data_IF_180539366318
#
_entry.id   IF_180539366318
#
_cell.length_a   1.000
_cell.length_b   1.000
_cell.length_c   1.000
_cell.angle_alpha   90.00
_cell.angle_beta   90.00
_cell.angle_gamma   90.00
#
_symmetry.space_group_name_H-M   'P 1'
#
loop_
_entity.id
_entity.type
_entity.pdbx_description
1 polymer ?
#
# COMPACT_ATOMS: atom_id res chain seq x y z
N UNK A 1 -0.54 37.56 16.55
CA UNK A 1 -1.27 38.67 16.67
C UNK A 1 -2.76 38.18 18.12
N UNK A 2 -2.90 37.54 17.97
CA UNK A 2 -3.69 36.77 19.09
C UNK A 2 -3.62 37.00 20.48
N UNK A 3 -2.13 36.66 20.61
CA UNK A 3 -1.35 36.63 21.95
C UNK A 3 -1.04 38.08 22.60
N UNK A 4 -0.83 38.97 21.54
CA UNK A 4 -0.80 40.79 21.94
C UNK A 4 -2.08 41.00 22.45
N UNK A 5 -2.95 40.43 21.94
CA UNK A 5 -4.69 41.08 22.44
C UNK A 5 -5.39 41.03 23.57
N UNK A 6 -4.48 39.44 23.94
CA UNK A 6 -4.89 38.89 24.78
C UNK A 6 -4.34 39.61 25.81
N UNK A 7 -2.87 39.59 26.05
CA UNK A 7 -2.09 40.53 26.98
C UNK A 7 -2.68 42.17 26.90
N UNK A 8 -3.26 43.05 26.06
CA UNK A 8 -4.27 43.94 26.22
C UNK A 8 -4.89 44.01 27.09
N UNK A 9 -6.03 43.28 26.75
CA UNK A 9 -7.65 42.90 27.38
C UNK A 9 -6.86 42.87 28.56
N UNK A 10 -6.41 41.58 29.24
CA UNK A 10 -5.75 41.45 30.39
C UNK A 10 -5.07 42.43 31.11
N UNK A 11 -4.42 43.73 30.54
CA UNK A 11 -3.70 44.62 31.35
C UNK A 11 -4.93 45.19 31.23
N UNK A 12 -5.87 45.77 31.00
CA UNK A 12 -6.96 47.00 30.59
C UNK A 12 -8.20 46.35 31.90
N UNK A 13 -8.33 44.70 31.92
CA UNK A 13 -8.93 44.59 33.33
C UNK A 13 -8.83 44.49 34.41
N UNK A 14 -7.25 44.49 34.30
CA UNK A 14 -6.55 44.97 35.54
C UNK A 14 -6.24 46.07 35.97
N UNK A 15 -6.16 46.75 35.12
CA UNK A 15 -6.57 48.70 35.33
C UNK A 15 -7.59 48.72 35.91
N UNK A 16 -9.04 48.25 35.46
CA UNK A 16 -10.15 49.02 35.94
C UNK A 16 -10.48 48.18 37.06
N UNK A 17 -9.59 46.81 37.24
CA UNK A 17 -10.01 46.20 38.71
C UNK A 17 -9.23 47.40 40.11
N UNK A 18 -7.70 47.36 39.55
CA UNK A 18 -6.78 48.12 40.68
C UNK A 18 -7.62 49.62 40.91
N UNK A 19 -7.94 50.43 39.82
CA UNK A 19 -9.21 51.71 39.83
C UNK A 19 -10.01 51.24 40.73
N UNK A 20 -10.88 50.24 40.77
CA UNK A 20 -12.10 50.36 41.56
C UNK A 20 -11.54 49.90 42.70
N UNK A 21 -10.13 49.49 43.44
CA UNK A 21 -10.10 48.85 44.28
C UNK A 21 -9.22 50.15 45.14
N UNK A 22 -8.55 51.37 44.67
CA UNK A 22 -8.70 52.25 44.58
C UNK A 22 -9.67 53.21 45.56
N UNK A 23 -10.57 53.39 44.72
CA UNK A 23 -11.95 54.07 44.91
C UNK A 23 -12.58 53.29 46.61
N UNK A 24 -12.62 52.13 46.21
CA UNK A 24 -13.10 51.82 47.74
C UNK A 24 -12.45 51.61 48.62
N UNK A 25 -11.40 52.00 48.74
CA UNK A 25 -10.40 52.24 49.64
C UNK A 25 -10.45 53.93 50.13
N UNK A 26 -10.62 54.64 49.55
CA UNK A 26 -10.86 55.87 50.19
C UNK A 26 -9.51 56.55 49.95
N UNK A 27 -8.26 55.86 49.54
CA UNK A 27 -6.64 56.42 49.40
C UNK A 27 -6.94 57.07 48.04
N UNK A 28 -6.72 58.52 47.91
CA UNK A 28 -6.88 59.48 46.71
C UNK A 28 -8.01 60.17 46.67
N UNK A 29 -8.84 60.45 47.79
CA UNK A 29 -10.41 60.82 47.99
C UNK A 29 -10.37 62.44 47.09
N UNK A 30 -9.10 63.59 47.21
CA UNK A 30 -9.12 64.55 46.60
C UNK A 30 -8.58 64.52 45.02
N UNK A 31 -8.63 62.99 44.32
CA UNK A 31 -8.39 63.11 42.59
C UNK A 31 -9.84 62.10 42.34
N UNK A 32 -10.50 61.80 43.17
CA UNK A 32 -12.03 60.96 42.48
C UNK A 32 -12.17 61.16 41.01
N UNK A 33 -12.49 62.60 40.67
CA UNK A 33 -12.55 63.06 39.38
C UNK A 33 -11.72 62.46 38.40
N UNK A 34 -10.46 62.41 38.60
CA UNK A 34 -9.39 61.99 37.17
C UNK A 34 -9.57 60.39 37.66
N UNK A 35 -9.59 59.78 38.64
CA UNK A 35 -9.85 58.41 38.71
C UNK A 35 -10.79 57.72 37.78
N UNK A 36 -12.53 58.75 37.90
CA UNK A 36 -13.48 58.47 37.48
C UNK A 36 -12.97 58.36 36.10
N UNK A 37 -12.51 59.51 35.42
CA UNK A 37 -11.99 59.76 34.43
C UNK A 37 -11.39 58.31 33.30
N UNK A 38 -10.23 58.07 34.89
CA UNK A 38 -9.71 57.10 33.95
C UNK A 38 -10.44 55.47 33.82
N UNK A 39 -11.09 55.45 34.92
CA UNK A 39 -12.03 54.27 34.86
C UNK A 39 -12.69 54.60 33.70
N UNK A 40 -13.40 55.50 33.19
CA UNK A 40 -14.26 55.80 31.80
C UNK A 40 -13.26 55.62 30.39
N UNK A 41 -12.36 56.24 30.81
CA UNK A 41 -11.10 55.63 29.58
C UNK A 41 -10.68 54.70 29.46
N UNK A 42 -10.96 53.46 30.47
CA UNK A 42 -10.28 51.76 30.17
C UNK A 42 -11.85 51.35 29.86
N UNK A 43 -12.74 51.78 30.33
CA UNK A 43 -13.94 51.27 30.02
C UNK A 43 -14.23 51.50 28.34
N UNK A 44 -13.90 52.82 27.70
CA UNK A 44 -13.99 53.12 26.26
C UNK A 44 -12.91 52.20 25.70
N UNK A 45 -11.58 52.16 26.08
CA UNK A 45 -10.91 51.72 25.31
C UNK A 45 -11.03 49.57 25.59
N UNK A 46 -11.69 49.42 26.30
CA UNK A 46 -12.50 48.12 26.40
C UNK A 46 -13.60 47.68 25.34
N UNK A 47 -14.10 48.45 25.22
CA UNK A 47 -15.36 48.79 23.74
C UNK A 47 -14.81 48.56 22.66
N UNK A 48 -13.38 49.29 22.51
CA UNK A 48 -12.96 49.67 21.53
C UNK A 48 -12.08 48.41 21.16
N UNK A 49 -11.46 47.16 22.02
CA UNK A 49 -11.21 46.57 21.49
C UNK A 49 -11.87 45.37 21.73
N UNK A 50 -13.33 45.39 22.03
CA UNK A 50 -14.56 44.56 21.69
C UNK A 50 -14.74 44.49 20.53
N UNK A 51 -15.33 45.80 19.63
CA UNK A 51 -15.39 46.50 18.64
C UNK A 51 -14.18 45.92 17.37
N UNK A 52 -13.45 45.89 17.29
CA UNK A 52 -11.74 45.33 16.90
C UNK A 52 -12.33 44.15 16.69
N UNK A 53 -11.68 43.23 17.60
CA UNK A 53 -12.05 41.96 17.58
C UNK A 53 -13.22 41.14 16.86
N UNK A 54 -14.56 42.07 17.54
CA UNK A 54 -15.76 41.52 16.66
C UNK A 54 -15.93 41.76 14.99
N UNK A 55 -14.78 42.91 14.85
CA UNK A 55 -14.61 42.55 13.06
C UNK A 55 -13.24 41.95 12.35
N UNK A 56 -12.33 41.52 13.60
CA UNK A 56 -11.52 40.65 13.12
C UNK A 56 -11.82 38.85 12.85
N UNK A 57 -13.23 38.64 13.45
CA UNK A 57 -13.39 37.39 13.93
C UNK A 57 -14.23 37.14 12.03
N UNK A 58 -15.02 37.76 11.59
CA UNK A 58 -15.33 37.27 10.76
C UNK A 58 -14.04 37.24 9.23
N UNK A 59 -12.95 37.94 9.73
CA UNK A 59 -11.82 38.07 8.78
C UNK A 59 -10.78 36.63 9.06
N UNK A 60 -10.99 36.01 10.46
CA UNK A 60 -10.12 35.19 10.27
C UNK A 60 -11.35 34.07 10.07
N UNK A 61 -12.36 33.96 10.26
CA UNK A 61 -13.61 32.77 9.74
C UNK A 61 -12.94 32.76 7.74
N UNK A 62 -13.15 33.96 7.00
CA UNK A 62 -13.13 33.92 6.43
C UNK A 62 -11.01 33.51 5.47
N UNK A 63 -10.43 33.57 6.22
CA UNK A 63 -8.55 33.57 5.79
C UNK A 63 -9.00 31.88 5.99
N UNK A 64 -9.39 31.18 7.19
CA UNK A 64 -9.65 29.70 7.52
C UNK A 64 -10.16 29.42 6.17
N UNK A 65 -11.66 29.85 5.77
CA UNK A 65 -12.55 29.25 4.43
C UNK A 65 -11.55 29.30 3.07
N UNK A 66 -10.88 30.46 2.83
CA UNK A 66 -9.78 30.82 2.17
C UNK A 66 -8.72 29.85 1.98
N UNK A 67 -7.86 29.53 2.89
CA UNK A 67 -7.12 28.81 3.04
C UNK A 67 -7.79 27.12 2.82
N UNK A 68 -8.90 26.83 3.46
CA UNK A 68 -9.91 25.72 2.79
C UNK A 68 -9.89 25.57 1.32
N UNK A 69 -10.25 26.66 0.75
CA UNK A 69 -10.33 26.55 -1.09
C UNK A 69 -9.16 26.40 -1.64
N UNK A 70 -7.71 27.07 -1.11
CA UNK A 70 -6.74 27.09 -1.73
C UNK A 70 -6.12 25.65 -1.39
N UNK A 71 -6.53 24.65 -0.31
CA UNK A 71 -5.83 22.97 -0.27
C UNK A 71 -6.31 22.42 -1.33
N UNK A 72 -8.13 22.63 -1.33
CA UNK A 72 -8.93 21.65 -2.32
C UNK A 72 -8.50 22.16 -3.45
N UNK A 73 -8.14 23.50 -4.10
CA UNK A 73 -7.26 24.06 -5.78
C UNK A 73 -5.64 23.46 -5.42
N UNK A 74 -4.92 23.28 -5.18
CA UNK A 74 -4.07 22.28 -4.97
C UNK A 74 -4.08 20.92 -5.29
N UNK A 75 -5.32 20.54 -4.41
CA UNK A 75 -5.23 18.95 -4.71
C UNK A 75 -6.01 18.93 -6.03
N UNK A 76 -6.85 19.85 -6.38
CA UNK A 76 -7.27 19.50 -8.04
C UNK A 76 -6.26 19.55 -8.91
N UNK A 77 -5.50 20.53 -9.16
CA UNK A 77 -4.20 20.62 -9.94
C UNK A 77 -3.10 19.19 -9.72
N UNK A 78 -3.02 19.09 -8.71
CA UNK A 78 -1.78 17.35 -8.67
C UNK A 78 -3.08 16.36 -9.41
N UNK A 79 -4.28 16.71 -9.43
CA UNK A 79 -4.87 15.68 -10.14
C UNK A 79 -4.98 15.86 -11.59
N UNK A 80 -5.02 17.18 -11.83
CA UNK A 80 -4.95 17.84 -13.01
C UNK A 80 -3.53 17.14 -13.99
N UNK A 81 -2.34 17.23 -13.19
CA UNK A 81 -1.55 16.97 -13.62
C UNK A 81 -1.09 15.84 -14.34
N UNK A 82 -1.96 14.57 -13.32
CA UNK A 82 -2.23 13.41 -12.97
C UNK A 82 -2.98 12.50 -14.41
N UNK A 83 -3.84 13.10 -14.64
CA UNK A 83 -4.81 13.45 -16.04
C UNK A 83 -3.75 14.09 -17.27
N UNK A 84 -3.19 15.01 -17.05
CA UNK A 84 -2.30 15.71 -18.10
C UNK A 84 -1.57 14.58 -18.97
N UNK A 85 -0.66 13.71 -17.75
CA UNK A 85 0.43 12.76 -17.97
C UNK A 85 -0.19 11.02 -18.67
N UNK A 86 -1.53 10.99 -18.02
CA UNK A 86 -2.14 9.94 -18.72
C UNK A 86 -2.63 10.41 -19.84
N UNK A 87 -3.11 11.47 -20.63
CA UNK A 87 -4.00 12.07 -21.72
C UNK A 87 -2.38 11.98 -22.70
N UNK A 88 -1.11 12.29 -22.24
CA UNK A 88 -0.02 12.10 -23.01
C UNK A 88 0.51 10.78 -23.25
N UNK A 89 0.39 9.95 -22.25
CA UNK A 89 0.48 8.65 -22.73
C UNK A 89 -0.68 7.73 -23.91
N UNK A 90 -1.77 8.34 -23.55
CA UNK A 90 -3.13 8.26 -24.68
C UNK A 90 -2.36 8.54 -26.04
N UNK A 91 -1.78 9.69 -26.40
CA UNK A 91 -1.69 10.14 -27.99
C UNK A 91 -0.48 8.91 -28.04
N UNK A 92 0.77 8.71 -27.41
CA UNK A 92 1.71 7.49 -27.68
C UNK A 92 1.12 6.58 -27.89
N UNK A 93 0.42 6.37 -27.47
CA UNK A 93 -0.18 4.82 -27.45
C UNK A 93 -1.00 4.61 -28.62
N UNK A 94 -1.91 5.89 -29.64
CA UNK A 94 -2.35 5.99 -30.75
C UNK A 94 -1.24 6.33 -31.93
N UNK A 95 -0.31 6.58 -31.43
CA UNK A 95 0.80 6.51 -32.74
C UNK A 95 1.34 5.24 -32.88
N UNK A 96 1.22 4.37 -31.73
CA UNK A 96 1.54 2.81 -31.79
C UNK A 96 0.35 1.96 -32.87
N UNK A 97 -0.61 2.30 -32.50
CA UNK A 97 -1.65 1.37 -33.10
C UNK A 97 -1.77 1.99 -34.50
N UNK A 98 -1.79 2.91 -34.79
CA UNK A 98 -1.17 3.77 -36.01
C UNK A 98 -0.08 3.21 -37.11
N UNK A 99 0.86 3.18 -36.20
CA UNK A 99 2.23 1.87 -36.84
C UNK A 99 1.90 0.87 -37.10
N UNK A 100 1.27 -0.46 -35.93
CA UNK A 100 0.35 -1.62 -35.59
C UNK A 100 0.04 -1.61 -37.18
N UNK A 101 -1.35 -0.92 -37.67
CA UNK A 101 -2.00 -0.78 -38.43
C UNK A 101 -1.66 -1.01 -39.90
N UNK A 102 -0.50 0.22 -40.33
CA UNK A 102 0.05 -0.05 -41.08
C UNK A 102 0.95 -1.05 -41.60
N UNK A 103 2.01 -1.74 -40.81
CA UNK A 103 2.35 -3.12 -40.75
C UNK A 103 1.63 -4.54 -40.80
N UNK A 104 0.07 -4.26 -40.20
CA UNK A 104 -1.02 -5.18 -40.48
C UNK A 104 -0.97 -5.41 -42.04
N UNK A 105 -1.50 -4.41 -42.39
CA UNK A 105 -1.99 -3.84 -44.17
C UNK A 105 -0.75 -4.21 -45.06
N UNK A 106 0.49 -4.15 -44.50
CA UNK A 106 1.55 -4.50 -45.42
C UNK A 106 1.74 -6.03 -45.53
N UNK A 107 1.65 -6.49 -43.85
CA UNK A 107 1.27 -8.33 -44.21
C UNK A 107 0.68 -8.83 -44.57
N UNK A 108 -0.97 -8.24 -44.85
CA UNK A 108 -1.79 -8.58 -45.24
C UNK A 108 -1.64 -8.99 -47.21
N UNK A 109 -0.70 -7.36 -47.61
CA UNK A 109 -0.57 -7.50 -48.84
C UNK A 109 0.53 -8.92 -48.87
N UNK A 110 1.65 -8.83 -48.63
CA UNK A 110 2.50 -9.58 -48.81
C UNK A 110 2.01 -11.36 -49.05
N UNK A 111 0.78 -11.87 -47.60
CA UNK A 111 -0.10 -12.91 -47.75
C UNK A 111 -0.55 -12.74 -49.22
N UNK A 112 -1.50 -11.87 -49.51
CA UNK A 112 -2.22 -11.76 -50.33
C UNK A 112 -1.08 -12.21 -51.71
N UNK A 113 0.02 -11.59 -52.24
CA UNK A 113 1.01 -12.09 -53.35
C UNK A 113 0.98 -13.38 -52.87
N UNK A 114 1.43 -13.79 -51.79
CA UNK A 114 2.82 -15.56 -51.77
C UNK A 114 0.95 -16.43 -51.92
N UNK A 115 -0.50 -15.82 -51.97
CA UNK A 115 -1.85 -16.93 -51.93
C UNK A 115 -1.27 -16.98 -53.37
N UNK A 116 -1.40 -15.49 -54.32
CA UNK A 116 -1.38 -15.97 -55.37
C UNK A 116 -0.50 -16.51 -56.62
N UNK A 117 0.82 -16.62 -55.73
CA UNK A 117 2.23 -17.23 -56.03
C UNK A 117 1.52 -19.20 -56.05
N UNK A 118 1.33 -19.26 -54.92
CA UNK A 118 0.88 -20.46 -54.33
C UNK A 118 -0.18 -21.30 -55.01
N UNK A 119 -1.10 -20.65 -55.98
CA UNK A 119 -2.23 -20.53 -56.69
C UNK A 119 -1.74 -20.84 -58.21
N UNK A 120 -0.48 -20.54 -58.89
CA UNK A 120 0.25 -20.38 -59.85
C UNK A 120 1.02 -21.63 -59.62
N UNK A 121 1.50 -21.66 -58.82
CA UNK A 121 2.57 -23.32 -58.32
C UNK A 121 1.02 -24.46 -58.79
N UNK A 122 0.00 -24.31 -58.25
CA UNK A 122 -0.56 -25.21 -57.79
C UNK A 122 -0.78 -26.30 -59.58
N UNK A 123 -1.43 -24.53 -60.20
CA UNK A 123 -1.96 -25.05 -61.57
C UNK A 123 -0.36 -25.67 -62.37
N UNK A 124 0.46 -24.88 -62.23
CA UNK A 124 1.68 -25.94 -63.08
C UNK A 124 1.38 -27.03 -62.30
N UNK A 125 1.98 -27.44 -61.06
CA UNK A 125 1.60 -28.73 -61.09
C UNK A 125 0.72 -29.69 -61.16
N UNK A 126 -0.27 -29.08 -61.71
CA UNK A 126 -1.64 -29.87 -62.46
C UNK A 126 -1.46 -29.93 -63.74
N UNK A 127 -1.06 -28.66 -64.62
CA UNK A 127 -0.41 -29.10 -66.13
C UNK A 127 0.79 -30.41 -66.39
N UNK A 128 1.02 -30.48 -65.28
CA UNK A 128 2.52 -32.02 -64.77
C UNK A 128 1.48 -33.01 -65.20
N UNK A 129 1.07 -32.97 -64.34
CA UNK A 129 0.41 -34.25 -63.73
C UNK A 129 -0.72 -34.82 -65.03
N UNK A 130 -1.08 -33.62 -65.66
CA UNK A 130 -1.22 -33.82 -66.67
C UNK A 130 -0.54 -34.77 -67.67
N UNK A 131 0.39 -34.25 -68.20
CA UNK A 131 1.30 -34.06 -68.86
C UNK A 131 1.92 -35.53 -68.60
N UNK A 132 1.90 -35.85 -67.40
CA UNK A 132 2.95 -37.42 -66.84
C UNK A 132 1.82 -38.70 -67.51
N UNK A 133 -0.04 -38.29 -66.91
CA UNK A 133 -0.69 -39.21 -66.94
C UNK A 133 -0.86 -39.17 -68.60
N UNK A 134 -0.84 -38.41 -69.67
CA UNK A 134 -0.72 -39.00 -71.34
C UNK A 134 0.61 -39.02 -72.05
N UNK A 135 1.80 -39.51 -71.19
CA UNK A 135 3.04 -39.74 -71.56
C UNK A 135 2.80 -40.77 -71.05
N UNK A 136 2.24 -41.58 -70.18
CA UNK A 136 1.96 -43.25 -69.10
C UNK A 136 1.51 -43.58 -70.41
N UNK A 137 0.03 -43.09 -70.59
CA UNK A 137 -0.96 -43.69 -71.61
C UNK A 137 -0.47 -43.76 -72.97
N UNK A 138 0.29 -42.88 -73.34
CA UNK A 138 0.90 -43.23 -74.95
C UNK A 138 1.98 -44.06 -74.71
N UNK A 139 3.05 -44.41 -73.62
CA UNK A 139 3.26 -45.17 -73.28
C UNK A 139 3.18 -46.75 -73.46
N UNK A 140 1.86 -46.91 -72.47
CA UNK A 140 1.45 -48.23 -72.56
C UNK A 140 0.67 -48.38 -74.12
N UNK A 141 -0.20 -47.36 -74.50
CA UNK A 141 -0.57 -47.96 -75.99
C UNK A 141 0.42 -48.64 -76.92
N UNK A 142 2.33 -47.92 -77.08
CA UNK A 142 3.09 -48.23 -77.64
C UNK A 142 3.49 -49.55 -77.06
N UNK A 143 3.14 -50.33 -75.80
CA UNK A 143 3.78 -51.15 -75.11
C UNK A 143 2.66 -52.22 -75.57
N UNK A 144 1.63 -52.14 -75.69
CA UNK A 144 0.72 -52.90 -76.27
C UNK A 144 0.88 -53.53 -77.63
N UNK A 145 1.13 -52.56 -78.33
CA UNK A 145 1.02 -52.38 -80.06
C UNK A 145 2.70 -53.49 -80.28
N UNK A 146 3.80 -53.06 -79.31
CA UNK A 146 5.11 -54.01 -79.40
C UNK A 146 4.67 -55.43 -79.14
N UNK A 147 3.72 -55.67 -77.78
CA UNK A 147 3.05 -57.10 -77.75
C UNK A 147 2.47 -57.73 -78.91
N UNK A 148 1.34 -57.52 -79.06
CA UNK A 148 0.68 -57.81 -80.31
C UNK A 148 2.05 -57.97 -81.69
N UNK A 149 2.59 -57.06 -82.00
CA UNK A 149 3.49 -57.49 -82.97
C UNK A 149 4.44 -58.83 -82.76
N UNK A 150 5.07 -58.91 -81.46
CA UNK A 150 5.79 -59.92 -80.75
C UNK A 150 5.09 -61.24 -81.04
N UNK A 151 3.95 -61.08 -80.65
CA UNK A 151 3.11 -62.20 -80.55
C UNK A 151 2.68 -62.88 -82.31
N UNK A 152 2.90 -61.89 -83.04
CA UNK A 152 2.35 -62.02 -84.48
C UNK A 152 3.60 -62.81 -84.94
N UNK A 153 4.74 -62.46 -84.59
CA UNK A 153 5.86 -63.07 -85.22
C UNK A 153 6.13 -64.06 -84.65
N UNK A 154 5.62 -64.59 -83.35
CA UNK A 154 5.86 -65.62 -82.95
C UNK A 154 5.16 -66.95 -83.42
N UNK A 155 3.90 -66.32 -83.57
CA UNK A 155 2.59 -67.01 -84.71
C UNK A 155 3.41 -67.89 -86.05
N UNK A 156 4.31 -66.72 -86.42
CA UNK A 156 4.84 -67.23 -88.14
C UNK A 156 5.97 -67.67 -87.40
N UNK A 157 6.61 -67.81 -86.68
CA UNK A 157 7.96 -68.88 -86.42
C UNK A 157 7.34 -69.82 -86.19
N UNK A 158 6.17 -70.29 -85.51
CA UNK A 158 5.81 -71.42 -85.26
C UNK A 158 5.31 -72.30 -86.93
N UNK A 159 4.97 -71.45 -87.72
CA UNK A 159 4.45 -72.31 -89.23
C UNK A 159 5.35 -72.20 -89.77
N UNK A 160 6.68 -71.69 -89.67
CA UNK A 160 8.14 -71.73 -90.28
C UNK A 160 8.84 -73.00 -89.51
N UNK A 161 8.30 -73.59 -88.34
CA UNK A 161 8.82 -74.98 -87.33
C UNK A 161 8.13 -75.71 -87.92
N UNK A 162 7.12 -75.88 -88.35
CA UNK A 162 6.24 -76.91 -88.93
C UNK A 162 5.98 -77.03 -90.11
N UNK A 163 6.50 -75.96 -91.07
CA UNK A 163 6.70 -76.44 -92.43
C UNK A 163 8.16 -76.92 -92.55
N UNK A 164 9.12 -76.56 -91.56
CA UNK A 164 10.43 -77.42 -91.93
C UNK A 164 10.26 -78.28 -91.40
N UNK A 165 9.38 -78.99 -89.98
CA UNK A 165 9.11 -80.14 -89.88
C UNK A 165 8.56 -81.18 -91.15
N UNK A 166 7.98 -80.23 -92.24
CA UNK A 166 7.03 -81.23 -93.03
C UNK A 166 8.09 -81.46 -93.62
N UNK A 167 8.80 -80.27 -94.61
CA UNK A 167 9.95 -80.80 -95.63
C UNK A 167 11.00 -81.72 -94.72
N UNK A 168 11.52 -81.97 -93.31
CA UNK A 168 12.39 -83.17 -92.97
C UNK A 168 11.53 -84.21 -93.27
N UNK A 169 10.27 -84.66 -92.85
CA UNK A 169 9.30 -85.54 -93.25
C UNK A 169 10.11 -86.54 -94.65
N UNK A 170 9.36 -85.04 -95.94
CA UNK A 170 9.26 -85.22 -96.87
C UNK A 170 11.31 -85.69 -97.32
N UNK A 171 11.94 -85.06 -96.88
CA UNK A 171 13.40 -85.43 -96.92
C UNK A 171 13.92 -86.78 -96.49
N UNK A 172 13.53 -87.15 -95.13
CA UNK A 172 13.38 -88.90 -94.69
C UNK A 172 13.01 -89.34 -95.75
N UNK A 173 11.69 -89.17 -96.10
CA UNK A 173 11.19 -89.98 -97.88
C UNK A 173 12.18 -89.78 -98.82
N UNK A 174 12.96 -88.97 -99.18
CA UNK A 174 13.61 -88.53 -100.31
C UNK A 174 14.73 -89.33 -100.09
N UNK A 175 15.23 -89.76 -99.15
CA UNK A 175 16.31 -90.39 -98.39
C UNK A 175 16.03 -92.22 -98.68
N UNK A 176 14.89 -92.27 -98.04
CA UNK A 176 14.76 -93.64 -98.60
C UNK A 176 14.64 -94.38 -100.27
N UNK A 177 13.94 -93.03 -100.82
CA UNK A 177 13.80 -93.24 -102.48
C UNK A 177 15.30 -93.24 -103.45
N UNK A 178 15.70 -92.05 -102.68
CA UNK A 178 17.70 -92.41 -103.39
C UNK A 178 18.31 -93.54 -103.03
N UNK A 179 17.54 -94.46 -102.28
CA UNK A 179 18.34 -95.74 -101.87
C UNK A 179 17.81 -96.84 -102.94
N UNK A 180 16.72 -96.28 -103.49
CA UNK A 180 16.38 -97.11 -104.28
C UNK A 180 17.04 -96.23 -106.00
N UNK A 181 17.55 -95.35 -105.94
CA UNK A 181 18.24 -94.40 -107.11
C UNK A 181 19.91 -94.32 -107.02
N UNK A 182 20.37 -94.96 -106.24
CA UNK A 182 21.28 -95.58 -106.49
C UNK A 182 21.79 -96.45 -107.10
N UNK A 183 21.03 -97.30 -107.40
CA UNK A 183 21.18 -98.52 -108.94
C UNK A 183 20.53 -97.77 -110.61
N UNK A 184 20.61 -97.11 -110.41
CA UNK A 184 20.74 -96.21 -112.05
C UNK A 184 20.90 -95.10 -111.63
N UNK A 185 22.14 -93.97 -110.93
CA UNK A 185 22.92 -92.98 -110.47
C UNK A 185 24.00 -93.61 -111.80
N UNK A 186 24.68 -94.33 -111.58
CA UNK A 186 25.57 -94.74 -112.68
C UNK A 186 26.06 -94.66 -113.53
N UNK A 187 24.84 -93.98 -114.51
CA UNK A 187 24.76 -93.75 -116.00
C UNK A 187 24.73 -92.39 -116.16
N UNK A 188 24.58 -91.46 -114.91
CA UNK A 188 24.24 -90.13 -115.10
C UNK A 188 24.97 -89.16 -114.53
N UNK A 189 26.00 -89.64 -114.06
CA UNK A 189 27.36 -88.95 -113.12
C UNK A 189 27.67 -87.68 -113.76
N UNK A 190 27.77 -87.11 -115.49
CA UNK A 190 28.44 -86.31 -115.89
C UNK A 190 28.44 -85.23 -116.38
N UNK A 191 27.34 -84.61 -115.74
CA UNK A 191 27.02 -82.93 -116.67
C UNK A 191 26.02 -82.22 -115.30
N UNK A 192 27.21 -81.18 -115.35
CA UNK A 192 26.75 -79.71 -114.84
C UNK A 192 26.05 -79.24 -113.10
N UNK A 193 26.88 -78.95 -112.43
CA UNK A 193 26.10 -78.27 -111.17
C UNK A 193 27.02 -77.94 -110.17
N UNK A 194 28.56 -77.25 -110.26
CA UNK A 194 29.17 -76.71 -109.28
C UNK A 194 29.74 -74.90 -108.75
N UNK A 195 28.80 -74.49 -109.91
CA UNK A 195 28.76 -72.93 -109.61
C UNK A 195 27.71 -72.30 -109.08
N UNK A 196 26.31 -72.77 -109.03
CA UNK A 196 25.43 -72.44 -108.51
C UNK A 196 25.60 -72.33 -106.43
N UNK A 197 25.63 -73.28 -106.17
CA UNK A 197 26.26 -73.61 -104.31
C UNK A 197 27.37 -72.18 -104.00
N UNK A 198 28.50 -71.79 -104.71
CA UNK A 198 29.06 -70.88 -104.20
C UNK A 198 28.31 -69.57 -104.25
N UNK A 199 27.11 -69.13 -105.30
CA UNK A 199 26.66 -68.01 -105.40
C UNK A 199 25.90 -67.77 -104.10
N UNK A 200 25.06 -68.78 -103.89
CA UNK A 200 23.94 -68.61 -102.64
C UNK A 200 24.87 -68.39 -101.37
N UNK A 201 26.05 -69.09 -101.22
CA UNK A 201 27.14 -69.15 -99.95
C UNK A 201 27.42 -67.64 -99.59
N UNK A 202 27.79 -66.66 -100.91
CA UNK A 202 28.40 -65.57 -100.64
C UNK A 202 26.74 -64.42 -100.51
N UNK A 203 25.70 -64.86 -101.00
CA UNK A 203 24.56 -63.92 -100.86
C UNK A 203 24.28 -64.30 -98.94
N UNK A 204 24.03 -65.29 -98.83
CA UNK A 204 24.20 -65.59 -97.20
C UNK A 204 24.61 -64.37 -96.42
N UNK A 205 26.22 -64.92 -96.36
CA UNK A 205 27.55 -64.42 -95.68
C UNK A 205 27.15 -62.59 -96.01
N UNK A 206 26.89 -61.99 -96.87
CA UNK A 206 26.40 -60.37 -97.32
C UNK A 206 25.13 -60.24 -96.53
N UNK A 207 24.02 -61.48 -96.09
CA UNK A 207 23.36 -60.80 -95.25
C UNK A 207 23.50 -60.91 -93.49
N UNK A 208 24.35 -61.61 -93.54
CA UNK A 208 25.19 -61.98 -92.11
C UNK A 208 25.66 -60.83 -91.83
N UNK A 209 26.97 -60.38 -92.83
CA UNK A 209 27.41 -58.89 -91.97
C UNK A 209 26.13 -57.73 -92.20
N UNK A 210 25.06 -57.76 -92.85
CA UNK A 210 24.67 -56.81 -92.27
C UNK A 210 23.16 -56.93 -91.02
N UNK A 211 23.47 -58.08 -90.71
CA UNK A 211 22.93 -58.12 -89.20
C UNK A 211 23.74 -57.95 -87.88
N UNK A 212 25.39 -58.19 -88.20
CA UNK A 212 26.28 -57.95 -87.77
C UNK A 212 26.33 -56.78 -87.39
N UNK A 213 26.08 -55.65 -88.13
CA UNK A 213 25.92 -54.34 -87.90
C UNK A 213 24.75 -53.82 -87.02
N UNK A 214 23.97 -54.00 -87.30
CA UNK A 214 22.89 -53.88 -86.25
C UNK A 214 22.42 -54.27 -85.08
N UNK A 215 23.88 -55.15 -84.72
CA UNK A 215 24.06 -55.78 -83.42
C UNK A 215 25.03 -54.90 -82.71
N UNK A 216 25.78 -54.29 -83.48
CA UNK A 216 26.92 -52.81 -82.64
C UNK A 216 25.84 -51.97 -82.67
N UNK A 217 24.89 -51.37 -83.20
CA UNK A 217 24.03 -50.50 -83.35
C UNK A 217 22.77 -50.52 -82.18
N UNK A 218 22.72 -51.85 -81.91
CA UNK A 218 22.28 -52.24 -80.10
C UNK A 218 23.28 -51.79 -78.97
N UNK A 219 24.08 -52.34 -79.59
CA UNK A 219 25.14 -52.45 -78.36
C UNK A 219 25.45 -50.84 -77.61
N UNK A 220 25.66 -50.01 -78.77
CA UNK A 220 26.03 -48.62 -78.90
C UNK A 220 24.81 -47.94 -78.04
N UNK A 221 23.24 -47.90 -78.21
CA UNK A 221 22.19 -47.95 -77.73
C UNK A 221 22.42 -48.68 -75.84
N UNK A 222 22.86 -49.87 -76.02
CA UNK A 222 22.80 -50.19 -74.59
C UNK A 222 23.58 -49.57 -73.62
N UNK A 223 24.74 -49.01 -74.24
CA UNK A 223 25.98 -47.91 -73.39
C UNK A 223 24.92 -47.28 -72.98
N UNK A 224 24.35 -46.44 -74.15
CA UNK A 224 23.97 -44.93 -73.92
C UNK A 224 22.87 -44.83 -72.88
N UNK A 225 22.19 -45.97 -72.75
CA UNK A 225 20.83 -46.35 -71.47
C UNK A 225 21.94 -46.54 -70.52
N UNK A 226 23.00 -47.32 -70.16
CA UNK A 226 23.55 -47.47 -68.50
C UNK A 226 24.55 -46.23 -68.26
N UNK A 227 24.61 -45.54 -69.29
CA UNK A 227 25.10 -43.63 -68.82
C UNK A 227 24.32 -43.30 -68.07
N UNK A 228 22.87 -42.92 -68.55
CA UNK A 228 22.10 -42.33 -68.79
C UNK A 228 21.07 -43.24 -67.55
N UNK A 229 21.00 -44.38 -67.11
CA UNK A 229 20.96 -44.83 -65.63
C UNK A 229 21.70 -44.35 -64.48
N UNK A 230 23.14 -44.61 -65.09
CA UNK A 230 23.91 -43.84 -64.02
C UNK A 230 23.69 -42.15 -63.50
N UNK A 231 23.74 -41.47 -64.37
CA UNK A 231 23.43 -40.40 -64.24
C UNK A 231 21.90 -40.02 -63.35
N UNK A 232 21.00 -41.11 -63.66
CA UNK A 232 19.78 -40.80 -62.74
C UNK A 232 19.80 -41.21 -61.54
N UNK A 233 20.54 -41.84 -61.79
CA UNK A 233 20.89 -42.48 -59.81
C UNK A 233 21.51 -41.45 -59.05
N UNK A 234 22.71 -40.74 -59.70
CA UNK A 234 23.30 -39.44 -59.31
C UNK A 234 22.17 -38.38 -58.57
N UNK A 235 21.40 -38.34 -59.75
CA UNK A 235 20.17 -37.45 -59.21
C UNK A 235 19.34 -37.71 -58.14
N UNK A 236 19.24 -39.23 -58.17
CA UNK A 236 17.87 -39.73 -57.16
C UNK A 236 19.08 -39.24 -56.22
N UNK A 237 20.34 -39.63 -55.87
CA UNK A 237 21.23 -39.39 -54.50
C UNK A 237 21.03 -38.09 -54.03
N UNK A 238 21.57 -36.79 -54.81
CA UNK A 238 21.44 -35.48 -54.83
C UNK A 238 20.15 -34.91 -54.40
N UNK A 239 18.89 -35.88 -54.61
CA UNK A 239 17.40 -35.20 -54.05
C UNK A 239 17.36 -36.05 -52.94
N UNK A 240 17.56 -37.21 -52.83
CA UNK A 240 17.55 -37.70 -51.34
C UNK A 240 18.53 -37.28 -50.23
N UNK A 241 19.62 -36.62 -50.49
CA UNK A 241 20.47 -35.99 -49.25
C UNK A 241 19.77 -34.75 -49.57
N UNK A 242 19.56 -33.82 -50.18
CA UNK A 242 18.42 -32.56 -50.41
C UNK A 242 17.20 -32.60 -49.11
N UNK A 243 16.63 -33.69 -49.62
CA UNK A 243 15.40 -33.98 -48.71
C UNK A 243 15.77 -34.27 -47.31
N UNK A 244 16.56 -35.37 -46.87
CA UNK A 244 17.11 -35.17 -45.73
C UNK A 244 17.58 -34.07 -44.92
N UNK A 245 18.74 -33.08 -45.74
CA UNK A 245 18.84 -31.70 -45.18
C UNK A 245 17.39 -30.78 -45.25
N UNK A 246 16.90 -31.06 -45.92
CA UNK A 246 15.59 -30.26 -45.71
C UNK A 246 14.60 -30.51 -44.36
N UNK A 247 14.24 -32.10 -44.26
CA UNK A 247 13.40 -32.41 -42.77
C UNK A 247 14.65 -31.61 -41.90
N UNK A 248 16.15 -32.11 -41.34
CA UNK A 248 16.48 -31.47 -40.65
C UNK A 248 16.49 -30.19 -40.01
N UNK A 249 16.87 -29.32 -40.97
CA UNK A 249 16.34 -28.33 -41.19
C UNK A 249 15.17 -27.80 -40.47
N UNK A 250 13.93 -28.07 -40.88
CA UNK A 250 12.48 -27.98 -40.06
C UNK A 250 12.91 -28.19 -38.99
N UNK A 251 13.33 -29.72 -38.63
CA UNK A 251 13.66 -29.85 -36.89
C UNK A 251 13.85 -29.24 -36.46
N UNK A 252 15.09 -28.52 -36.86
CA UNK A 252 16.01 -27.45 -36.11
C UNK A 252 15.31 -25.95 -35.72
N UNK A 253 14.51 -25.56 -36.46
CA UNK A 253 13.42 -24.64 -36.79
C UNK A 253 12.95 -24.76 -35.58
N UNK A 254 12.46 -25.94 -35.06
CA UNK A 254 11.06 -26.61 -34.50
C UNK A 254 11.92 -26.35 -33.41
N UNK A 255 13.11 -27.43 -32.97
CA UNK A 255 13.95 -27.14 -32.00
C UNK A 255 13.75 -25.83 -31.12
N UNK A 256 14.34 -25.08 -31.90
CA UNK A 256 14.60 -23.73 -31.49
C UNK A 256 13.49 -22.73 -31.13
N UNK A 257 11.99 -22.63 -32.14
CA UNK A 257 11.19 -21.82 -31.61
C UNK A 257 10.89 -22.37 -30.14
N UNK A 258 11.09 -23.94 -30.47
CA UNK A 258 10.55 -24.26 -28.83
C UNK A 258 11.32 -24.17 -27.49
N UNK A 259 12.54 -23.77 -27.72
CA UNK A 259 13.79 -23.23 -26.53
C UNK A 259 13.31 -21.94 -26.25
N UNK A 260 13.06 -21.10 -27.33
CA UNK A 260 12.52 -20.09 -27.39
C UNK A 260 11.48 -19.54 -26.44
N UNK A 261 10.44 -20.43 -26.70
CA UNK A 261 9.18 -21.03 -26.08
C UNK A 261 9.31 -21.53 -24.57
N UNK A 262 10.19 -22.44 -24.15
CA UNK A 262 9.87 -22.10 -22.96
C UNK A 262 10.63 -21.19 -22.16
N UNK A 263 11.62 -20.55 -22.90
CA UNK A 263 12.34 -19.00 -21.88
C UNK A 263 11.20 -18.34 -22.31
N UNK A 264 10.34 -18.03 -22.66
CA UNK A 264 9.27 -17.06 -22.61
C UNK A 264 8.25 -17.31 -21.43
N UNK A 265 8.08 -18.77 -21.71
CA UNK A 265 7.25 -19.32 -20.65
C UNK A 265 8.18 -19.08 -19.14
N UNK A 266 8.41 -19.40 -19.21
CA UNK A 266 9.40 -19.71 -17.32
C UNK A 266 9.91 -17.86 -16.93
N UNK A 267 10.15 -16.82 -18.09
CA UNK A 267 10.37 -15.56 -17.61
C UNK A 267 9.02 -15.04 -17.35
N UNK A 268 7.36 -15.59 -18.02
CA UNK A 268 6.25 -15.44 -17.58
C UNK A 268 6.14 -16.00 -16.21
N UNK A 269 6.75 -17.36 -15.81
CA UNK A 269 6.58 -17.96 -14.46
C UNK A 269 7.19 -17.29 -13.55
N UNK A 270 8.09 -16.69 -13.40
CA UNK A 270 8.96 -16.21 -12.63
C UNK A 270 7.90 -14.59 -12.26
N UNK A 271 7.46 -13.82 -13.14
CA UNK A 271 6.81 -12.66 -13.36
C UNK A 271 5.27 -12.87 -12.21
N UNK A 272 4.59 -14.24 -12.72
CA UNK A 272 3.17 -14.63 -11.91
C UNK A 272 4.21 -14.84 -10.59
N UNK A 273 5.18 -15.44 -10.00
CA UNK A 273 5.39 -15.49 -8.92
C UNK A 273 5.71 -14.24 -8.16
N UNK A 274 6.47 -13.21 -9.02
CA UNK A 274 6.40 -12.18 -7.72
C UNK A 274 5.39 -11.18 -7.76
N UNK A 275 4.09 -11.15 -8.63
CA UNK A 275 3.28 -10.65 -8.64
C UNK A 275 2.43 -11.33 -7.53
N UNK A 276 2.26 -12.71 -7.46
CA UNK A 276 1.71 -13.55 -6.38
C UNK A 276 2.17 -13.21 -5.17
N UNK A 277 3.79 -13.19 -4.71
CA UNK A 277 4.33 -12.47 -3.64
C UNK A 277 3.93 -11.09 -2.96
N UNK A 278 3.89 -10.30 -3.90
CA UNK A 278 3.48 -8.75 -3.67
C UNK A 278 1.79 -8.77 -3.42
N UNK A 279 1.32 -9.75 -3.80
CA UNK A 279 -0.69 -10.02 -3.66
C UNK A 279 -0.39 -10.02 -2.22
N UNK A 280 0.12 -10.91 -1.67
CA UNK A 280 0.27 -11.87 -0.14
C UNK A 280 0.68 -10.91 0.49
N UNK A 281 1.69 -10.15 0.18
CA UNK A 281 1.96 -8.93 0.86
C UNK A 281 1.47 -7.77 1.23
N UNK A 282 0.08 -7.53 -0.22
CA UNK A 282 -0.74 -6.51 0.11
C UNK A 282 -2.07 -7.21 1.25
N UNK A 283 -2.14 -8.13 1.47
CA UNK A 283 -3.47 -9.08 1.94
C UNK A 283 -2.51 -8.70 3.29
N UNK A 284 -1.73 -9.42 3.88
CA UNK A 284 -0.78 -8.89 5.11
C UNK A 284 -0.77 -7.47 5.64
N UNK A 285 -0.78 -6.21 4.69
CA UNK A 285 -1.05 -4.80 4.93
C UNK A 285 -2.41 -4.63 5.20
N UNK A 286 -3.09 -5.43 4.42
CA UNK A 286 -4.81 -4.89 4.74
C UNK A 286 -5.10 -5.65 6.21
N UNK A 287 -4.86 -7.00 6.56
CA UNK A 287 -5.14 -7.08 7.71
C UNK A 287 -4.36 -6.38 8.95
N UNK A 288 -3.37 -6.46 8.51
CA UNK A 288 -2.77 -5.14 9.64
C UNK A 288 -3.55 -4.16 10.28
N UNK A 289 -4.02 -3.24 8.82
CA UNK A 289 -4.96 -1.62 8.69
C UNK A 289 -6.12 -2.76 9.29
N UNK A 290 -6.64 -3.29 9.20
CA UNK A 290 -7.92 -4.01 9.52
C UNK A 290 -7.92 -4.35 11.51
N UNK A 291 -7.05 -4.67 11.56
CA UNK A 291 -6.58 -4.58 12.98
C UNK A 291 -6.21 -3.64 13.71
N UNK A 292 -5.61 -2.65 12.94
CA UNK A 292 -5.18 -1.10 13.91
C UNK A 292 -6.57 -0.27 13.76
N UNK A 293 -7.25 -0.32 12.94
CA UNK A 293 -8.74 0.54 12.64
C UNK A 293 -9.31 0.02 13.57
N UNK A 294 -9.12 -1.62 13.96
CA UNK A 294 -10.84 -2.13 15.19
C UNK A 294 -9.87 -1.76 16.22
N UNK A 295 -8.87 -1.79 16.63
CA UNK A 295 -8.23 -1.10 17.57
C UNK A 295 -8.48 0.78 18.70
N UNK A 296 -8.17 1.12 17.13
CA UNK A 296 -9.03 3.01 17.07
C UNK A 296 -10.09 2.77 17.18
N UNK A 297 -11.29 1.94 16.63
CA UNK A 297 -12.50 2.77 16.79
C UNK A 297 -13.00 1.53 18.34
N UNK A 298 -12.20 0.99 18.90
CA UNK A 298 -11.86 1.05 20.54
C UNK A 298 -12.03 1.72 21.23
N UNK A 299 -10.92 2.15 21.12
CA UNK A 299 -10.29 3.76 21.75
C UNK A 299 -10.98 4.32 21.61
N UNK A 300 -12.02 5.08 20.70
CA UNK A 300 -12.56 5.95 20.32
C UNK A 300 -14.17 5.71 20.90
N UNK A 301 -15.17 4.60 20.81
CA UNK A 301 -15.79 4.20 21.61
C UNK A 301 -15.88 4.14 22.86
N UNK A 302 -14.85 3.52 23.67
CA UNK A 302 -14.57 4.04 25.37
C UNK A 302 -14.80 5.68 25.44
N UNK A 303 -13.95 6.09 24.75
CA UNK A 303 -13.91 7.62 24.86
C UNK A 303 -15.52 8.36 24.30
N UNK A 304 -15.98 8.34 23.43
CA UNK A 304 -17.51 8.51 23.21
C UNK A 304 -18.25 8.10 24.43
N UNK A 305 -17.92 6.16 25.06
CA UNK A 305 -18.95 6.35 26.37
C UNK A 305 -18.73 7.44 27.77
N UNK A 306 -17.10 7.40 28.01
CA UNK A 306 -17.32 8.46 28.90
C UNK A 306 -17.95 9.31 29.03
N UNK A 307 -17.83 10.43 27.50
CA UNK A 307 -18.44 11.13 27.12
C UNK A 307 -20.12 11.01 27.12
N UNK A 308 -20.66 10.25 26.86
CA UNK A 308 -22.10 9.51 26.48
C UNK A 308 -22.78 9.94 27.60
N UNK A 309 -22.85 10.26 29.38
CA UNK A 309 -23.27 10.81 29.89
C UNK A 309 -23.13 12.45 30.82
N UNK A 310 -23.15 13.22 30.41
CA UNK A 310 -22.28 14.80 30.50
C UNK A 310 -23.42 15.23 31.25
N UNK A 311 -24.55 14.92 31.99
CA UNK A 311 -25.64 14.95 32.75
C UNK A 311 -25.34 14.14 34.34
N UNK A 312 -25.07 13.24 34.05
CA UNK A 312 -24.64 12.11 35.18
C UNK A 312 -23.27 13.04 35.78
N UNK A 313 -22.55 13.62 35.12
CA UNK A 313 -21.05 13.33 35.14
C UNK A 313 -21.32 15.30 35.95
N UNK A 314 -21.62 15.73 35.71
CA UNK A 314 -22.31 17.25 35.92
C UNK A 314 -23.16 17.20 37.20
N UNK A 315 -23.69 16.22 37.20
CA UNK A 315 -24.80 16.30 38.45
C UNK A 315 -24.21 15.69 39.99
N UNK A 316 -22.71 14.49 39.73
CA UNK A 316 -21.48 13.97 40.67
C UNK A 316 -20.98 15.34 40.83
N UNK A 317 -20.62 15.85 40.13
CA UNK A 317 -19.70 17.77 40.05
C UNK A 317 -20.46 18.38 41.30
N UNK A 318 -22.05 18.62 40.93
CA UNK A 318 -23.05 19.44 41.56
C UNK A 318 -22.79 19.11 42.70
N UNK A 319 -23.00 17.75 43.00
CA UNK A 319 -23.35 17.07 44.58
C UNK A 319 -21.54 17.30 45.41
N UNK A 320 -20.87 16.85 44.60
CA UNK A 320 -19.23 16.94 45.27
C UNK A 320 -19.35 18.32 45.38
N UNK A 321 -18.63 19.11 44.96
CA UNK A 321 -19.50 21.01 44.94
C UNK A 321 -20.42 21.17 46.60
N UNK A 322 -21.37 21.06 46.17
CA UNK A 322 -22.49 21.20 46.93
C UNK A 322 -22.03 20.50 48.53
N UNK A 323 -21.58 19.63 48.72
CA UNK A 323 -21.40 18.87 49.77
C UNK A 323 -20.23 19.83 50.40
N UNK A 324 -19.05 19.86 49.84
CA UNK A 324 -17.91 20.33 50.33
C UNK A 324 -18.16 21.88 50.62
N UNK A 325 -19.23 22.49 49.70
CA UNK A 325 -19.50 24.12 50.11
C UNK A 325 -20.68 23.79 51.70
N UNK A 326 -20.91 22.91 51.63
CA UNK A 326 -22.26 22.89 53.23
C UNK A 326 -21.29 22.46 54.33
N UNK A 327 -20.43 22.06 53.81
CA UNK A 327 -18.64 21.74 54.76
C UNK A 327 -18.63 22.92 54.87
N UNK A 328 -18.01 23.84 53.94
CA UNK A 328 -16.67 24.76 54.36
C UNK A 328 -17.94 25.97 55.09
N UNK A 329 -18.72 26.28 54.95
CA UNK A 329 -20.21 26.79 55.52
C UNK A 329 -20.38 26.37 57.01
N UNK A 330 -20.35 25.14 56.91
CA UNK A 330 -20.10 24.93 58.73
C UNK A 330 -19.32 25.03 59.55
N UNK A 331 -18.02 24.67 58.83
CA UNK A 331 -16.94 25.18 59.24
C UNK A 331 -16.56 26.92 59.52
N UNK A 332 -16.91 27.41 58.85
CA UNK A 332 -17.20 28.90 58.81
C UNK A 332 -17.67 29.47 59.81
N UNK A 333 -18.95 29.30 60.35
CA UNK A 333 -20.22 29.37 61.22
C UNK A 333 -19.83 28.83 62.14
N UNK A 334 -19.23 27.60 62.53
CA UNK A 334 -17.93 27.08 63.80
C UNK A 334 -16.86 28.18 64.23
N UNK A 335 -16.26 28.71 63.07
CA UNK A 335 -15.35 30.15 63.74
C UNK A 335 -15.72 30.98 63.92
N UNK A 336 -17.00 31.58 63.42
CA UNK A 336 -17.34 33.00 63.44
C UNK A 336 -17.88 32.68 64.98
N UNK A 337 -18.74 31.62 65.65
CA UNK A 337 -19.84 31.28 66.68
C UNK A 337 -18.37 31.58 67.59
N UNK A 338 -16.67 30.73 67.56
CA UNK A 338 -15.79 30.31 68.87
C UNK A 338 -15.56 31.63 68.64
N UNK A 339 -15.14 32.69 68.08
CA UNK A 339 -14.71 34.23 68.01
C UNK A 339 -15.67 34.96 68.88
N UNK A 340 -16.88 34.55 68.20
CA UNK A 340 -18.05 35.48 69.45
C UNK A 340 -17.76 34.74 70.96
N UNK A 341 -17.63 33.43 71.26
CA UNK A 341 -17.90 33.00 72.41
C UNK A 341 -16.46 33.79 72.96
N UNK A 342 -15.07 33.78 72.61
CA UNK A 342 -14.01 34.28 73.18
C UNK A 342 -13.95 36.04 73.12
N UNK A 343 -14.78 36.37 72.27
CA UNK A 343 -15.12 38.28 73.16
C UNK A 343 -15.99 38.23 74.06
N UNK A 344 -16.49 37.57 74.57
CA UNK A 344 -17.19 37.62 75.91
C UNK A 344 -16.69 37.29 76.98
N UNK A 345 -15.47 36.40 76.91
CA UNK A 345 -14.62 36.55 77.96
C UNK A 345 -14.12 38.01 78.32
N UNK A 346 -14.13 38.03 79.76
CA UNK A 346 -13.96 39.20 80.61
C UNK A 346 -13.24 38.81 81.54
N UNK A 347 -12.49 39.42 82.63
CA UNK A 347 -11.37 39.24 83.83
C UNK A 347 -12.63 39.84 84.58
N UNK A 348 -12.25 39.82 85.77
CA UNK A 348 -12.91 40.60 87.14
C UNK A 348 -11.56 41.69 87.28
N UNK A 349 -12.14 42.54 88.26
CA UNK A 349 -10.97 43.39 88.60
C UNK A 349 -10.21 43.30 89.30
N UNK A 350 -8.82 43.79 89.47
CA UNK A 350 -7.87 43.27 90.21
C UNK A 350 -7.60 43.51 91.79
N UNK A 351 -7.31 42.26 91.84
CA UNK A 351 -7.30 41.82 93.55
C UNK A 351 -6.20 41.46 93.86
N UNK A 352 -5.32 41.46 94.97
CA UNK A 352 -4.43 41.37 95.61
C UNK A 352 -4.09 40.29 95.74
N UNK A 353 -4.91 39.51 96.65
CA UNK A 353 -4.99 38.53 97.26
C UNK A 353 -5.17 37.29 96.24
N UNK A 354 -5.50 37.58 95.08
CA UNK A 354 -6.01 36.84 94.03
C UNK A 354 -5.58 37.07 92.45
N UNK A 355 -4.25 36.36 91.71
CA UNK A 355 -4.04 36.87 91.12
C UNK A 355 -4.69 36.58 89.80
N UNK A 356 -5.50 35.52 89.72
CA UNK A 356 -6.00 34.34 88.80
C UNK A 356 -7.26 34.71 88.53
N UNK A 357 -7.76 34.95 87.33
CA UNK A 357 -9.05 34.55 87.18
C UNK A 357 -9.37 34.14 86.18
N UNK A 358 -10.95 32.98 86.06
CA UNK A 358 -11.42 32.26 85.13
C UNK A 358 -12.51 32.75 84.51
N UNK A 359 -12.71 32.61 83.51
CA UNK A 359 -13.45 33.40 82.87
C UNK A 359 -14.51 32.45 81.79
N UNK A 360 -15.93 32.27 81.34
CA UNK A 360 -16.14 31.29 80.33
C UNK A 360 -17.44 31.99 79.94
N UNK A 361 -17.62 31.85 78.46
CA UNK A 361 -18.48 32.79 77.71
C UNK A 361 -19.14 31.58 76.46
N UNK A 362 -19.92 32.20 75.92
CA UNK A 362 -21.10 30.93 75.24
C UNK A 362 -20.94 32.34 73.71
N UNK A 363 -20.93 31.39 72.69
CA UNK A 363 -21.22 32.31 71.26
C UNK A 363 -22.01 31.60 70.12
N UNK A 364 -22.63 31.94 69.76
CA UNK A 364 -23.77 31.86 68.99
C UNK A 364 -23.38 32.28 67.51
N UNK A 365 -23.68 31.78 66.56
CA UNK A 365 -23.47 32.18 65.31
C UNK A 365 -24.27 31.63 63.92
N UNK A 366 -25.26 31.69 63.38
CA UNK A 366 -26.14 31.26 62.49
C UNK A 366 -26.72 29.46 63.03
N UNK A 367 -26.12 28.19 62.67
CA UNK A 367 -26.43 26.98 62.91
C UNK A 367 -25.67 26.45 64.54
N UNK A 368 -24.28 27.40 64.48
CA UNK A 368 -23.70 26.62 65.25
C UNK A 368 -23.53 27.51 66.47
N UNK A 369 -22.66 26.56 67.79
CA UNK A 369 -22.50 27.08 68.68
C UNK A 369 -21.20 26.63 69.47
N UNK A 370 -20.19 27.43 70.32
CA UNK A 370 -19.09 27.29 70.53
C UNK A 370 -19.56 28.10 72.31
N UNK A 371 -17.99 27.00 72.96
CA UNK A 371 -18.32 27.31 74.24
C UNK A 371 -16.91 28.26 74.50
N UNK A 372 -16.34 29.10 74.88
CA UNK A 372 -15.02 29.71 75.74
C UNK A 372 -14.52 29.41 76.95
N UNK A 373 -13.61 29.14 77.32
CA UNK A 373 -13.01 29.41 78.35
C UNK A 373 -11.51 29.96 78.58
N UNK A 374 -11.22 31.24 79.37
CA UNK A 374 -10.37 31.68 79.71
C UNK A 374 -9.46 31.97 80.94
N UNK A 375 -8.24 31.72 81.21
CA UNK A 375 -7.80 32.01 82.35
C UNK A 375 -7.15 33.40 81.99
N UNK A 376 -7.50 34.20 83.34
CA UNK A 376 -6.48 35.83 83.06
C UNK A 376 -5.27 35.53 84.33
N UNK A 377 -4.36 36.62 84.07
CA UNK A 377 -3.17 36.09 85.32
C UNK A 377 -3.56 37.59 86.09
N UNK A 378 -2.70 38.29 86.77
CA UNK A 378 -2.56 40.06 86.79
C UNK A 378 -1.30 39.97 88.20
N UNK A 379 -0.61 39.97 87.62
CA UNK A 379 0.77 39.96 88.56
C UNK A 379 0.74 41.29 89.29
N UNK A 380 0.22 42.85 88.85
CA UNK A 380 -0.09 43.53 89.53
C UNK A 380 -1.70 44.17 88.27
N UNK A 381 -1.78 45.25 89.49
CA UNK A 381 -2.38 46.79 88.99
C UNK A 381 -2.72 46.90 87.41
N UNK A 382 -1.36 46.76 87.25
CA UNK A 382 -1.23 47.59 85.69
C UNK A 382 -1.05 46.63 84.22
N UNK A 383 -0.46 45.86 84.41
CA UNK A 383 -0.67 43.96 84.03
C UNK A 383 -1.72 42.96 84.19
N UNK A 384 -2.28 42.87 82.93
CA UNK A 384 -3.04 41.85 82.88
C UNK A 384 -2.79 40.48 81.82
N UNK A 385 -2.65 39.79 81.52
CA UNK A 385 -1.99 38.15 80.71
C UNK A 385 -3.23 37.51 81.26
N UNK A 386 -3.84 36.98 79.23
CA UNK A 386 -5.01 36.34 79.13
C UNK A 386 -4.65 35.29 78.22
N UNK A 387 -5.08 33.89 78.73
CA UNK A 387 -5.29 32.82 77.73
C UNK A 387 -6.47 32.56 77.82
N UNK A 388 -7.22 32.34 76.18
CA UNK A 388 -8.67 31.32 76.62
C UNK A 388 -8.51 30.34 75.09
N UNK A 389 -9.20 29.76 75.48
CA UNK A 389 -9.72 28.82 74.19
C UNK A 389 -10.93 28.62 74.14
N UNK A 390 -11.69 27.76 72.85
CA UNK A 390 -12.45 27.41 72.67
C UNK A 390 -12.91 25.75 72.73
N UNK A 391 -14.32 25.06 72.72
CA UNK A 391 -14.57 24.12 72.52
C UNK A 391 -15.60 23.87 71.93
N UNK A 392 -15.75 23.42 70.67
CA UNK A 392 -16.98 22.97 69.92
C UNK A 392 -16.60 22.11 69.17
N UNK A 393 -18.08 21.34 68.57
CA UNK A 393 -17.76 20.11 67.98
C UNK A 393 -17.50 20.35 66.41
N UNK A 394 -15.78 20.25 66.33
CA UNK A 394 -15.04 19.88 65.48
C UNK A 394 -13.53 20.96 65.87
N UNK A 395 -12.68 21.48 65.31
CA UNK A 395 -11.19 22.03 65.75
C UNK A 395 -10.76 22.68 66.95
N UNK A 396 -10.30 22.89 68.02
CA UNK A 396 -10.37 24.02 68.65
C UNK A 396 -9.42 25.06 68.49
N UNK A 397 -9.85 26.34 69.19
CA UNK A 397 -9.13 27.84 68.71
C UNK A 397 -8.83 27.92 70.09
N UNK A 398 -7.41 28.97 70.14
CA UNK A 398 -6.96 29.30 71.10
C UNK A 398 -6.67 30.78 71.10
N UNK A 399 -6.29 32.08 71.93
CA UNK A 399 -6.03 33.13 71.94
C UNK A 399 -4.65 33.35 73.38
N UNK A 400 -4.36 34.20 72.65
CA UNK A 400 -3.24 34.81 73.87
C UNK A 400 -3.39 36.12 74.23
N UNK A 401 -2.84 36.91 74.92
CA UNK A 401 -3.02 38.40 74.93
C UNK A 401 -2.44 38.92 76.33
N UNK A 402 -1.79 40.50 76.34
CA UNK A 402 -1.67 40.85 76.63
C UNK A 402 -1.95 42.54 77.04
N UNK A 403 -2.67 42.96 78.23
CA UNK A 403 -3.15 44.02 78.11
C UNK A 403 -2.56 45.11 79.53
N UNK A 404 -2.19 46.51 79.10
CA UNK A 404 -1.52 47.37 79.68
C UNK A 404 -2.16 48.33 80.42
N UNK A 405 -2.74 48.89 81.95
CA UNK A 405 -3.27 49.73 82.45
C UNK A 405 -1.87 51.38 82.41
N UNK A 406 -2.55 52.35 81.52
CA UNK A 406 -2.06 53.56 81.50
C UNK A 406 -2.38 54.51 82.32
N UNK A 407 -2.11 54.85 83.03
CA UNK A 407 -2.55 56.30 83.80
C UNK A 407 -2.63 56.40 85.55
N UNK A 408 -2.43 57.18 86.38
CA UNK A 408 -2.65 57.50 87.83
C UNK A 408 -4.16 56.98 88.31
N UNK A 409 -3.77 55.90 89.25
CA UNK A 409 -5.14 55.38 89.94
C UNK A 409 -5.49 55.95 90.95
N UNK A 410 -7.12 56.01 90.55
CA UNK A 410 -7.64 56.88 91.75
C UNK A 410 -8.65 56.60 93.12
N UNK A 411 -7.93 55.57 94.00
CA UNK A 411 -8.54 54.88 94.99
C UNK A 411 -7.76 54.84 96.46
N UNK A 412 -8.44 54.96 97.39
CA UNK A 412 -7.59 55.16 98.79
C UNK A 412 -7.23 54.14 99.64
N UNK A 413 -6.52 53.63 100.55
CA UNK A 413 -6.36 53.21 101.49
C UNK A 413 -6.50 51.59 101.36
N UNK A 414 -5.33 50.65 101.78
CA UNK A 414 -4.71 50.91 103.03
C UNK A 414 -3.37 49.52 103.42
N UNK A 415 -2.28 50.13 103.50
CA UNK A 415 -1.37 49.35 104.18
C UNK A 415 -0.26 48.25 103.24
N UNK A 416 0.86 48.75 102.78
CA UNK A 416 2.16 48.17 102.87
C UNK A 416 2.85 48.48 101.48
N UNK A 417 3.75 48.98 101.33
CA UNK A 417 4.98 48.92 100.66
C UNK A 417 4.29 49.88 99.09
N UNK A 418 5.38 50.91 98.93
CA UNK A 418 5.44 51.87 97.78
C UNK A 418 5.64 50.66 96.48
N UNK A 419 5.38 49.87 95.50
CA UNK A 419 5.17 49.01 94.66
C UNK A 419 5.58 50.04 93.44
N UNK A 420 6.44 50.38 92.35
CA UNK A 420 6.37 51.33 91.44
C UNK A 420 5.50 51.31 90.72
N UNK A 421 5.48 52.31 89.78
CA UNK A 421 5.07 52.76 87.96
C UNK A 421 6.13 51.27 87.43
N UNK A 422 5.69 50.33 86.62
CA UNK A 422 6.92 49.93 86.31
C UNK A 422 7.65 50.68 85.12
N UNK A 423 8.83 49.69 85.40
CA UNK A 423 10.01 50.52 84.46
C UNK A 423 9.65 50.13 82.99
N UNK A 424 10.65 50.89 81.95
CA UNK A 424 10.56 50.78 81.03
C UNK A 424 11.57 49.00 80.80
N UNK A 425 11.95 49.37 81.59
CA UNK A 425 12.81 48.12 81.48
C UNK A 425 12.08 46.89 81.59
N UNK A 426 11.34 46.77 83.01
CA UNK A 426 10.25 45.60 82.94
C UNK A 426 9.66 45.29 82.05
N UNK A 427 8.97 46.53 81.57
CA UNK A 427 8.28 46.09 80.10
C UNK A 427 8.86 45.99 79.27
N UNK A 428 9.89 45.84 78.99
CA UNK A 428 10.43 44.65 77.86
C UNK A 428 11.15 43.35 78.33
N UNK A 429 11.37 43.32 79.67
CA UNK A 429 11.19 41.87 80.09
C UNK A 429 10.44 41.44 80.39
N UNK A 430 9.08 41.57 80.47
CA UNK A 430 7.98 41.36 80.23
C UNK A 430 7.34 40.72 78.67
N UNK A 431 7.99 41.91 77.92
CA UNK A 431 7.55 41.58 76.36
C UNK A 431 7.98 40.41 75.99
N UNK A 432 9.61 40.36 76.60
CA UNK A 432 10.74 39.11 76.09
C UNK A 432 10.58 37.79 76.96
N UNK A 433 10.11 38.01 78.07
CA UNK A 433 9.23 37.05 78.48
C UNK A 433 8.05 35.98 77.84
N UNK A 434 7.06 37.01 77.61
CA UNK A 434 5.80 36.97 76.94
C UNK A 434 6.48 36.52 75.07
N UNK A 435 7.33 36.85 74.76
CA UNK A 435 7.86 36.31 73.12
C UNK A 435 8.55 34.64 73.61
N UNK A 436 8.92 34.55 74.69
CA UNK A 436 9.53 33.30 74.24
C UNK A 436 8.31 32.30 75.16
N UNK A 437 7.40 32.73 75.83
CA UNK A 437 6.26 31.73 76.23
C UNK A 437 5.32 31.41 74.73
N UNK A 438 5.22 32.31 74.28
CA UNK A 438 4.48 32.25 72.65
C UNK A 438 5.48 31.40 71.75
N UNK A 439 6.92 31.19 72.29
CA UNK A 439 7.26 30.11 71.05
C UNK A 439 7.29 28.57 71.78
N UNK A 440 7.12 28.68 73.14
CA UNK A 440 7.03 27.55 73.15
C UNK A 440 5.53 26.95 73.69
N UNK A 441 4.59 27.98 73.44
CA UNK A 441 2.89 27.23 73.01
C UNK A 441 3.34 26.95 71.51
N UNK A 442 3.89 27.91 70.51
CA UNK A 442 3.43 27.29 69.19
C UNK A 442 4.90 25.99 69.46
N UNK A 443 5.32 25.63 70.24
CA UNK A 443 5.69 24.26 69.64
C UNK A 443 4.78 22.75 70.36
N UNK A 444 4.48 23.71 71.75
CA UNK A 444 2.94 22.50 72.06
C UNK A 444 2.11 22.12 71.43
N UNK A 445 1.92 23.36 70.81
CA UNK A 445 0.48 23.47 69.81
C UNK A 445 0.69 22.32 68.44
N UNK A 446 2.01 22.44 67.70
CA UNK A 446 2.57 21.70 66.73
C UNK A 446 2.67 20.29 67.53
N UNK A 447 3.15 19.91 68.34
CA UNK A 447 3.44 18.54 68.64
C UNK A 447 1.64 17.77 69.41
N UNK A 448 0.77 18.77 69.66
CA UNK A 448 -0.20 18.41 69.87
C UNK A 448 -1.19 18.36 68.34
N UNK A 449 -0.68 19.07 67.21
CA UNK A 449 -1.39 18.65 65.79
C UNK A 449 -0.65 17.38 65.32
N UNK A 450 0.71 17.12 66.05
CA UNK A 450 1.13 15.47 64.76
C UNK A 450 0.72 14.20 66.10
N UNK A 451 0.40 14.31 66.55
CA UNK A 451 -0.37 13.46 67.47
C UNK A 451 -2.45 12.95 66.57
#
# INVERSE_FOLDING_TARGET
MEETRMKIRKKAILVSALLASLVSSGVMADQAADIQEAKDNAAQALEKVKAIDGKIQPMQDDLTKYKGKTDTLENTLKDYDSVKTNAEKVVQHEAKMAELTGRVSTAEQKVAEAEKSVAAKVEAFRTVGNTVTDIATAAKNKANDVDGKVTALDGKVKNIEDDLTKYKGKTDTLENTLKDYDTVKTNAENAVQNKADIIDLKQRVSAAEEKANKVGDLEGKVTQIDDTVKSHNEEITKIKDGNRDFQEGIAEQLRQAKTETDTRVNGIDEKVKTVSDKADALDHKIDNTKTDLAATIRTVDEKVTKLGNPEARIKEVEKTFGDKLASMEGHTNKGLAKVTALSGLHPLGYDAASKWNISVATGHYKSENAIAMGAFFQPNRHVLLSFAGTVSGGDDAYTVGASIRVGRSGHKEMSGAAEGMISATEFYDIVGKLQDEIARQRQEIEALKNR
#
